data_IF_336475660359
#
_entry.id   IF_336475660359
#
_cell.length_a   1.000
_cell.length_b   1.000
_cell.length_c   1.000
_cell.angle_alpha   90.00
_cell.angle_beta   90.00
_cell.angle_gamma   90.00
#
_symmetry.space_group_name_H-M   'P 1'
#
loop_
_entity.id
_entity.type
_entity.pdbx_description
1 polymer ?
#
# COMPACT_ATOMS: atom_id res chain seq x y z
N UNK A 1 5.68 -8.54 11.24
CA UNK A 1 4.86 -7.65 10.18
C UNK A 1 3.43 -8.25 9.52
N UNK A 2 2.44 -8.15 10.19
CA UNK A 2 1.30 -8.12 9.38
C UNK A 2 0.37 -7.83 10.40
N UNK A 3 0.21 -7.31 11.07
CA UNK A 3 -0.94 -6.78 12.02
C UNK A 3 -1.82 -6.15 10.99
N UNK A 4 -1.54 -5.01 10.60
CA UNK A 4 -1.96 -4.04 9.99
C UNK A 4 -2.91 -3.82 8.60
N UNK A 5 -2.58 -5.20 7.64
CA UNK A 5 -3.02 -5.43 6.62
C UNK A 5 -4.59 -5.76 6.48
N UNK A 6 -4.81 -6.49 7.15
CA UNK A 6 -6.47 -7.01 7.43
C UNK A 6 -7.21 -5.71 8.75
N UNK A 7 -6.42 -4.06 8.61
CA UNK A 7 -7.23 -3.68 9.36
C UNK A 7 -7.80 -2.72 7.64
N UNK A 8 -6.95 -2.77 6.80
CA UNK A 8 -6.93 -1.88 5.85
C UNK A 8 -7.73 -3.01 4.39
N UNK A 9 -7.96 -4.10 4.53
CA UNK A 9 -9.03 -5.29 3.41
C UNK A 9 -10.16 -5.12 4.24
N UNK A 10 -10.60 -3.94 4.05
CA UNK A 10 -11.98 -3.97 5.04
C UNK A 10 -13.24 -5.41 4.16
N UNK A 11 -13.25 -5.89 2.76
CA UNK A 11 -13.44 -6.33 2.56
C UNK A 11 -13.03 -7.92 2.51
N UNK A 12 -12.09 -8.12 3.43
CA UNK A 12 -11.35 -9.32 3.66
C UNK A 12 -11.00 -10.28 2.49
N UNK A 13 -11.07 -9.86 1.78
CA UNK A 13 -10.89 -10.08 0.41
C UNK A 13 -9.50 -11.21 -0.07
N UNK A 14 -8.36 -10.54 0.66
CA UNK A 14 -7.14 -10.68 1.00
C UNK A 14 -6.26 -10.24 -0.11
N UNK A 15 -6.89 -8.62 -0.65
CA UNK A 15 -6.59 -7.98 -1.72
C UNK A 15 -6.87 -6.42 -1.24
N UNK A 16 -6.19 -5.30 -1.28
CA UNK A 16 -6.54 -3.79 -1.47
C UNK A 16 -6.35 -3.70 -2.71
N UNK A 17 -7.83 -3.15 -2.71
CA UNK A 17 -7.97 -2.20 -3.78
C UNK A 17 -7.50 -0.52 -4.14
N UNK A 18 -7.28 -0.17 -5.06
CA UNK A 18 -5.92 1.33 -4.93
C UNK A 18 -6.47 1.97 -4.25
N UNK A 19 -7.95 2.20 -3.88
CA UNK A 19 -8.37 2.99 -2.68
C UNK A 19 -8.20 2.88 -1.39
N UNK A 20 -8.02 1.46 -1.38
CA UNK A 20 -7.91 0.94 0.17
C UNK A 20 -6.24 0.94 0.05
N UNK A 21 -5.44 0.31 -0.85
CA UNK A 21 -3.92 0.45 -1.08
C UNK A 21 -3.34 1.48 -0.60
N UNK A 22 -3.73 2.99 -1.02
CA UNK A 22 -3.70 4.21 -1.04
C UNK A 22 -4.07 4.81 0.30
N UNK A 23 -4.92 4.44 1.17
CA UNK A 23 -4.75 4.96 2.91
C UNK A 23 -3.76 4.51 2.85
N UNK A 24 -3.64 2.69 3.13
CA UNK A 24 -3.18 1.95 3.91
C UNK A 24 -1.30 2.32 3.54
N UNK A 25 -0.65 2.25 2.40
CA UNK A 25 0.81 2.65 2.02
C UNK A 25 0.68 4.46 2.38
N UNK A 26 -0.32 5.30 2.38
CA UNK A 26 -0.02 6.69 2.94
C UNK A 26 0.19 6.87 4.73
N UNK A 27 -1.00 5.90 5.34
CA UNK A 27 -0.40 5.55 6.55
C UNK A 27 0.41 4.87 7.10
N UNK A 28 0.94 3.95 6.22
CA UNK A 28 2.67 2.93 6.49
C UNK A 28 3.60 4.04 6.65
N UNK A 29 4.19 4.83 4.82
CA UNK A 29 4.64 5.98 4.73
C UNK A 29 4.12 6.79 5.93
N UNK A 30 3.35 7.62 6.23
CA UNK A 30 3.45 8.73 7.51
C UNK A 30 3.53 8.35 8.63
N UNK A 31 3.50 6.37 8.98
CA UNK A 31 4.26 6.07 10.58
C UNK A 31 5.77 6.29 9.92
N UNK A 32 6.49 5.18 8.74
CA UNK A 32 7.86 5.92 8.74
C UNK A 32 8.15 7.11 8.53
N UNK A 33 7.75 7.92 7.94
CA UNK A 33 7.85 9.58 7.75
C UNK A 33 7.36 10.15 7.93
N UNK A 34 7.24 11.36 9.19
CA UNK A 34 5.92 12.24 9.82
C UNK A 34 5.97 12.90 8.69
N UNK A 35 6.66 13.40 8.15
CA UNK A 35 6.32 14.65 7.16
C UNK A 35 5.71 14.36 6.18
N UNK A 36 5.45 13.10 6.27
CA UNK A 36 4.92 12.69 4.74
C UNK A 36 3.39 13.35 4.98
N UNK A 37 2.94 14.25 3.75
CA UNK A 37 1.44 14.78 4.25
C UNK A 37 0.85 13.74 2.97
N UNK A 38 -0.59 12.89 3.53
CA UNK A 38 -0.99 12.06 2.81
C UNK A 38 -2.17 12.78 2.49
N UNK A 39 -2.80 12.86 0.84
CA UNK A 39 -3.56 14.00 0.38
C UNK A 39 -3.12 14.59 -0.35
N UNK A 40 -1.76 14.62 -0.42
CA UNK A 40 -1.35 16.20 -1.20
C UNK A 40 -1.31 15.47 -2.46
N UNK A 41 -1.00 16.41 -3.43
CA UNK A 41 -0.34 15.87 -4.88
C UNK A 41 0.63 14.82 -5.06
N UNK A 42 1.76 14.93 -4.24
CA UNK A 42 3.03 14.18 -4.35
C UNK A 42 2.49 12.97 -3.65
N UNK A 43 1.42 12.73 -2.68
CA UNK A 43 1.32 11.77 -1.67
C UNK A 43 0.36 11.28 -3.13
N UNK A 44 -0.50 11.37 -3.75
CA UNK A 44 -1.09 10.84 -4.55
C UNK A 44 -0.21 10.38 -5.80
N UNK A 45 0.70 10.58 -5.98
CA UNK A 45 1.34 10.35 -7.24
C UNK A 45 2.41 8.97 -6.51
N UNK A 46 2.99 9.48 -5.76
CA UNK A 46 3.54 8.66 -4.82
C UNK A 46 3.00 7.00 -4.93
N UNK A 47 1.71 7.16 -4.23
CA UNK A 47 0.53 5.94 -4.04
C UNK A 47 0.33 5.32 -5.83
N UNK A 48 -0.12 6.07 -6.26
CA UNK A 48 0.14 5.66 -7.97
C UNK A 48 1.62 4.56 -8.27
N UNK A 49 2.43 5.26 -8.03
CA UNK A 49 3.82 4.48 -7.90
C UNK A 49 3.89 2.98 -7.41
N UNK A 50 3.19 3.37 -5.84
CA UNK A 50 3.74 1.74 -4.91
C UNK A 50 2.51 1.06 -5.45
N UNK A 51 1.59 1.41 -5.52
CA UNK A 51 0.71 0.25 -6.14
C UNK A 51 0.98 -0.18 -7.17
N UNK A 52 1.51 0.58 -8.09
CA UNK A 52 1.94 -0.14 -9.61
C UNK A 52 3.30 -0.98 -9.42
N UNK A 53 3.83 -0.64 -8.41
CA UNK A 53 4.95 -2.03 -7.66
C UNK A 53 4.62 -2.68 -7.34
N UNK A 54 3.66 -2.75 -6.57
CA UNK A 54 3.30 -3.26 -5.69
C UNK A 54 2.40 -4.76 -6.27
N UNK A 55 1.63 -4.29 -7.24
CA UNK A 55 0.68 -4.98 -8.39
C UNK A 55 1.56 -5.36 -9.21
N UNK A 56 2.38 -7.02 -8.75
CA UNK A 56 3.47 -7.69 -10.13
C UNK A 56 2.21 -8.05 -11.00
N UNK A 57 0.80 -8.43 -10.80
CA UNK A 57 0.45 -9.03 -11.80
C UNK A 57 -0.22 -8.18 -12.74
N UNK A 58 -0.79 -6.82 -12.19
CA UNK A 58 -1.40 -5.86 -13.16
C UNK A 58 -2.55 -6.03 -13.03
N UNK A 59 -3.25 -6.97 -12.04
CA UNK A 59 -4.46 -7.25 -11.70
C UNK A 59 -5.84 -5.83 -10.90
N UNK A 60 -5.08 -4.37 -11.06
CA UNK A 60 -5.70 -3.37 -10.06
C UNK A 60 -6.30 -3.65 -8.59
N UNK A 61 -5.12 -4.96 -7.95
CA UNK A 61 -4.92 -4.83 -6.77
C UNK A 61 -4.01 -5.59 -5.90
N UNK A 62 -3.67 -4.90 -4.88
CA UNK A 62 -2.58 -5.54 -4.32
C UNK A 62 -2.68 -6.83 -3.13
N UNK A 63 -2.40 -7.84 -3.87
CA UNK A 63 -2.79 -8.96 -2.55
C UNK A 63 -1.86 -8.83 -1.11
N UNK A 64 -2.22 -9.54 -0.36
CA UNK A 64 -1.02 -9.47 1.20
C UNK A 64 0.13 -10.02 0.79
N UNK A 65 0.54 -11.30 -0.33
CA UNK A 65 1.31 -11.67 -1.11
C UNK A 65 2.36 -10.66 -1.58
N UNK A 66 1.92 -9.70 -2.26
CA UNK A 66 2.19 -8.93 -2.94
C UNK A 66 3.40 -7.20 -2.02
N UNK A 67 2.25 -6.93 -1.63
CA UNK A 67 2.19 -6.21 0.00
C UNK A 67 3.80 -6.48 0.69
N UNK A 68 3.86 -8.30 1.50
CA UNK A 68 4.71 -8.35 1.72
C UNK A 68 5.70 -8.31 1.19
N UNK A 69 6.07 -8.49 -0.35
CA UNK A 69 7.18 -9.02 -1.48
C UNK A 69 8.09 -7.27 -1.65
N UNK A 70 6.78 -6.18 -1.78
CA UNK A 70 7.00 -4.77 -1.75
C UNK A 70 7.20 -4.32 -0.52
N UNK A 71 7.24 -4.65 0.61
CA UNK A 71 7.91 -4.17 2.13
C UNK A 71 9.17 -5.23 2.35
N UNK A 72 9.19 -6.18 1.54
CA UNK A 72 10.50 -6.83 1.90
C UNK A 72 12.09 -5.97 1.26
N UNK A 73 12.83 -5.25 1.85
CA UNK A 73 14.04 -5.17 1.23
C UNK A 73 14.80 -6.18 -0.03
N UNK A 74 14.45 -5.74 -1.16
CA UNK A 74 15.63 -6.88 -1.74
C UNK A 74 16.77 -6.85 -1.44
N UNK A 75 17.82 -7.50 -0.79
CA UNK A 75 19.03 -7.40 -0.46
C UNK A 75 20.23 -7.47 -1.44
#
# INVERSE_FOLDING_TARGET
MGRDFGTYDKDANGSLSQAEFGVWVSGLRKASEPAFAPGSADANVWVGQAFAQADADKNKSVSQAEVTNFLTPKK
#
